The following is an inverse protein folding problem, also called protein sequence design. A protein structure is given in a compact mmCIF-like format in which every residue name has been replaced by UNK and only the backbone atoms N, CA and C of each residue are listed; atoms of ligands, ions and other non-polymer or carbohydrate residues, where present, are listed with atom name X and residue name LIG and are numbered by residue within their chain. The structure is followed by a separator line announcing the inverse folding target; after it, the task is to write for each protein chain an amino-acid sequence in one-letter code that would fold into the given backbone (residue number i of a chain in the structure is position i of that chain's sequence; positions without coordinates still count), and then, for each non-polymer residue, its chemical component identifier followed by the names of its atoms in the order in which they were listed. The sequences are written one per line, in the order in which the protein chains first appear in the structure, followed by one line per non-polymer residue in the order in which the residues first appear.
data_IF_759521877906
#
_entry.id   IF_759521877906
#
_cell.length_a   1.000
_cell.length_b   1.000
_cell.length_c   1.000
_cell.angle_alpha   90.00
_cell.angle_beta   90.00
_cell.angle_gamma   90.00
#
_symmetry.space_group_name_H-M   'P 1'
#
loop_
_entity.id
_entity.type
_entity.pdbx_description
1 polymer ?
#
# COMPACT_ATOMS: atom_id res chain seq x y z
N UNK A 1 11.28 1.60 17.75
CA UNK A 1 10.98 1.61 16.35
C UNK A 1 10.63 0.15 16.01
N UNK A 2 11.27 -0.85 15.86
CA UNK A 2 11.01 -2.55 15.88
C UNK A 2 10.26 -3.09 16.05
N UNK A 3 9.74 -2.78 17.26
CA UNK A 3 8.48 -3.67 17.84
C UNK A 3 7.11 -3.01 17.27
N UNK A 4 7.48 -1.47 16.86
CA UNK A 4 6.02 -0.60 17.02
C UNK A 4 5.59 -0.96 14.80
N UNK A 5 6.88 -0.52 14.14
CA UNK A 5 6.85 -1.13 13.15
C UNK A 5 6.11 -2.82 12.96
N UNK A 6 6.51 -3.32 13.59
CA UNK A 6 5.94 -4.94 13.72
C UNK A 6 4.62 -4.98 14.57
N UNK A 7 4.40 -4.00 15.26
CA UNK A 7 2.30 -4.21 15.56
C UNK A 7 1.60 -3.94 14.54
N UNK A 8 1.82 -2.57 14.06
CA UNK A 8 1.08 -2.12 12.92
C UNK A 8 1.10 -3.11 11.08
N UNK A 9 1.70 -4.10 11.00
CA UNK A 9 2.22 -4.33 10.55
C UNK A 9 1.31 -6.10 10.64
N UNK A 10 1.31 -5.94 11.81
CA UNK A 10 0.69 -7.56 12.12
C UNK A 10 -0.86 -7.44 11.65
N UNK A 11 -1.06 -6.24 12.48
CA UNK A 11 -2.71 -5.59 12.31
C UNK A 11 -2.91 -5.64 10.60
N UNK A 12 -2.24 -4.96 10.08
CA UNK A 12 -2.59 -5.23 8.49
C UNK A 12 -2.28 -6.91 7.96
N UNK A 13 -1.37 -7.29 8.61
CA UNK A 13 -1.10 -8.90 7.47
C UNK A 13 -2.26 -9.95 8.32
N UNK A 14 -2.61 -9.79 9.75
CA UNK A 14 -3.37 -10.02 10.17
C UNK A 14 -5.34 -10.29 9.62
N UNK A 15 -5.83 -8.89 9.56
CA UNK A 15 -6.87 -8.21 8.58
C UNK A 15 -6.39 -9.11 7.30
N UNK A 16 -5.59 -8.58 6.35
CA UNK A 16 -5.57 -9.73 5.09
C UNK A 16 -5.62 -10.63 4.98
N UNK A 17 -4.97 -11.89 6.10
CA UNK A 17 -5.10 -13.41 6.14
C UNK A 17 -6.60 -13.44 6.34
N UNK A 18 -7.14 -12.86 7.74
CA UNK A 18 -8.65 -12.63 8.10
C UNK A 18 -9.71 -12.70 6.41
N UNK A 19 -9.45 -11.33 5.84
CA UNK A 19 -10.10 -11.58 4.71
C UNK A 19 -10.13 -12.20 3.36
N UNK A 20 -9.03 -13.07 3.74
CA UNK A 20 -8.88 -13.99 2.65
C UNK A 20 -7.76 -13.91 1.42
N UNK A 21 -6.93 -12.62 1.77
CA UNK A 21 -6.05 -11.93 1.05
C UNK A 21 -4.44 -12.79 0.53
N UNK A 22 -4.36 -13.44 1.95
CA UNK A 22 -3.39 -14.36 2.12
C UNK A 22 -3.84 -15.92 2.18
N UNK A 23 -3.55 -16.73 0.95
CA UNK A 23 -3.76 -17.96 1.30
C UNK A 23 -2.70 -18.99 1.74
N UNK A 24 -1.88 -17.94 1.85
CA UNK A 24 -0.01 -19.31 2.26
C UNK A 24 0.76 -18.16 2.71
N UNK A 25 2.08 -18.27 2.13
CA UNK A 25 3.17 -17.39 2.24
C UNK A 25 3.31 -16.63 1.01
N UNK A 26 3.56 -15.01 1.67
CA UNK A 26 4.02 -13.83 0.59
C UNK A 26 5.01 -13.79 0.23
N UNK A 27 4.76 -13.81 -1.11
CA UNK A 27 5.96 -14.20 -2.21
C UNK A 27 6.66 -12.91 -1.89
N UNK A 28 8.03 -13.06 -1.84
CA UNK A 28 9.45 -12.21 -2.00
C UNK A 28 10.46 -12.12 -3.00
N UNK A 29 10.13 -11.15 -3.74
CA UNK A 29 11.28 -10.91 -5.17
C UNK A 29 11.28 -9.52 -5.28
N UNK A 30 13.00 -10.34 -5.18
CA UNK A 30 13.61 -9.10 -5.34
C UNK A 30 13.69 -7.19 -5.77
N UNK A 31 13.38 -7.39 -7.36
CA UNK A 31 13.10 -6.48 -8.14
C UNK A 31 11.58 -5.75 -7.95
N UNK A 32 10.85 -6.46 -7.02
CA UNK A 32 9.63 -5.61 -6.83
C UNK A 32 9.90 -5.25 -5.38
N UNK A 33 10.75 -5.52 -4.54
CA UNK A 33 11.18 -4.61 -3.28
C UNK A 33 12.21 -3.69 -3.86
N UNK A 34 12.63 -3.44 -5.10
CA UNK A 34 13.27 -2.25 -5.64
C UNK A 34 12.17 -1.03 -5.86
N UNK A 35 11.18 -1.41 -6.51
CA UNK A 35 10.57 -0.72 -6.61
C UNK A 35 9.23 0.06 -5.94
N UNK A 36 9.13 -1.14 -4.70
CA UNK A 36 8.96 -0.67 -3.08
C UNK A 36 9.29 0.58 -2.71
N UNK A 37 10.45 -0.12 -2.25
CA UNK A 37 11.77 1.22 -1.98
C UNK A 37 11.23 2.93 -3.18
N UNK A 38 11.55 2.75 -4.10
CA UNK A 38 11.41 4.38 -5.06
C UNK A 38 9.80 4.54 -4.53
N UNK A 39 8.89 4.11 -4.48
CA UNK A 39 7.47 4.16 -4.65
C UNK A 39 7.04 4.62 -3.01
N UNK A 40 7.88 4.33 -2.08
CA UNK A 40 7.52 5.07 -0.81
C UNK A 40 8.71 6.10 -0.80
N UNK A 41 9.82 6.08 -1.53
CA UNK A 41 10.57 7.37 -1.48
C UNK A 41 9.66 8.73 -1.87
N UNK A 42 9.28 8.18 -2.90
CA UNK A 42 8.07 9.01 -4.33
C UNK A 42 6.95 9.87 -3.03
N UNK A 43 6.54 8.66 -2.66
CA UNK A 43 5.24 9.03 -2.03
C UNK A 43 5.55 9.95 -0.84
N UNK A 44 6.62 9.86 0.01
CA UNK A 44 6.87 10.76 1.54
C UNK A 44 7.48 12.37 0.25
N UNK A 45 7.80 12.38 -0.55
CA UNK A 45 8.32 13.69 -1.10
C UNK A 45 6.86 14.11 -1.55
N UNK A 46 6.36 13.93 -2.43
CA UNK A 46 5.18 14.13 -2.99
C UNK A 46 3.88 14.54 -1.98
N UNK A 47 3.95 13.86 -0.57
CA UNK A 47 3.21 14.09 0.43
C UNK A 47 3.43 15.57 1.16
N UNK A 48 4.90 15.62 1.53
CA UNK A 48 5.41 16.49 1.93
C UNK A 48 4.79 18.13 0.91
N UNK A 49 5.02 17.84 -0.21
CA UNK A 49 4.73 18.98 -1.12
C UNK A 49 3.27 18.90 -1.08
N UNK A 50 2.07 17.98 -0.83
CA UNK A 50 1.26 18.22 -0.91
C UNK A 50 0.72 18.72 0.58
N UNK A 51 1.38 18.76 1.45
CA UNK A 51 0.99 19.61 2.66
C UNK A 51 1.56 20.79 2.64
N UNK A 52 2.52 20.91 2.40
CA UNK A 52 3.08 22.73 1.74
C UNK A 52 2.46 23.47 0.85
N UNK A 53 1.70 22.90 0.12
CA UNK A 53 1.10 23.44 -0.65
C UNK A 53 -0.79 23.93 -0.31
N UNK A 54 -0.94 22.92 0.17
CA UNK A 54 -2.37 23.15 1.36
C UNK A 54 -2.27 23.86 2.24
N UNK A 55 -1.21 24.71 2.81
CA UNK A 55 -0.20 24.85 4.05
C UNK A 55 -1.35 24.29 4.96
N UNK A 56 -0.97 22.66 5.15
CA UNK A 56 -1.19 21.92 6.59
C UNK A 56 -0.21 21.65 7.16
N UNK A 57 -0.11 20.76 7.77
CA UNK A 57 0.93 19.59 8.60
C UNK A 57 0.01 18.51 8.48
N UNK A 58 -1.03 17.79 8.27
CA UNK A 58 -1.43 16.67 8.59
C UNK A 58 -2.62 16.17 7.41
N UNK A 59 -2.29 14.96 7.26
CA UNK A 59 -3.24 14.60 6.45
C UNK A 59 -4.66 13.93 6.45
N UNK A 60 -6.02 14.36 6.08
CA UNK A 60 -7.00 13.93 6.20
C UNK A 60 -7.53 12.37 6.28
N UNK A 61 -8.43 12.18 7.10
CA UNK A 61 -8.91 10.37 7.01
C UNK A 61 -9.16 10.19 5.32
N UNK A 62 -9.74 10.92 4.28
CA UNK A 62 -9.99 10.73 2.98
C UNK A 62 -8.96 10.67 2.29
N UNK A 63 -8.00 11.60 2.86
CA UNK A 63 -6.42 11.24 2.08
C UNK A 63 -5.72 9.72 2.53
N UNK A 64 -5.76 9.58 3.94
CA UNK A 64 -5.27 7.92 4.24
C UNK A 64 -5.60 6.88 3.66
N UNK A 65 -7.25 7.19 3.22
CA UNK A 65 -7.83 6.13 2.69
C UNK A 65 -7.12 6.21 0.85
N UNK A 66 -7.17 7.20 0.18
CA UNK A 66 -6.75 7.90 -1.19
C UNK A 66 -5.33 7.01 -1.04
N UNK A 67 -4.50 6.85 -0.21
CA UNK A 67 -3.29 6.26 -0.21
C UNK A 67 -3.33 4.97 0.11
N UNK A 68 -4.10 4.41 0.67
CA UNK A 68 -4.17 2.70 0.61
C UNK A 68 -4.36 2.43 -0.74
N UNK A 69 -5.54 3.30 -1.85
CA UNK A 69 -6.56 2.94 -2.73
C UNK A 69 -5.17 2.66 -3.70
N UNK A 70 -4.06 4.50 -3.71
CA UNK A 70 -2.62 4.37 -4.38
C UNK A 70 -1.97 3.22 -4.42
N UNK A 71 -1.42 3.04 -3.29
CA UNK A 71 -0.54 2.09 -2.96
C UNK A 71 -1.00 0.55 -3.59
N UNK A 72 -2.14 -0.26 -3.08
CA UNK A 72 -2.70 -1.29 -4.14
C UNK A 72 -2.76 -0.76 -5.54
N UNK A 73 -3.39 0.24 -6.25
CA UNK A 73 -3.04 -0.30 -7.80
C UNK A 73 -1.71 0.22 -8.33
N UNK A 74 -0.87 0.36 -7.50
CA UNK A 74 0.46 1.02 -8.17
C UNK A 74 1.00 -0.59 -7.98
N UNK A 75 1.18 -1.47 -6.79
CA UNK A 75 1.19 -2.51 -6.68
C UNK A 75 1.18 -3.39 -7.68
N UNK A 76 -0.38 -3.28 -8.52
CA UNK A 76 -0.76 -4.45 -9.12
C UNK A 76 -0.23 -3.94 -10.66
N UNK A 77 0.37 -2.71 -11.46
CA UNK A 77 0.89 -1.54 -12.07
C UNK A 77 2.32 -2.37 -12.10
N UNK A 78 3.20 -2.30 -10.85
CA UNK A 78 4.14 -2.81 -11.18
C UNK A 78 4.30 -4.61 -10.98
N UNK A 79 3.90 -5.05 -10.77
CA UNK A 79 3.83 -6.36 -11.09
C UNK A 79 3.63 -6.79 -12.66
N UNK A 80 2.63 -5.91 -13.49
CA UNK A 80 2.10 -5.96 -14.83
C UNK A 80 3.51 -5.35 -15.10
N UNK A 81 4.31 -4.21 -15.25
CA UNK A 81 4.98 -3.89 -15.71
C UNK A 81 6.33 -4.86 -15.72
N UNK A 82 6.65 -5.66 -14.58
CA UNK A 82 8.17 -6.62 -14.28
C UNK A 82 7.30 -7.76 -15.29
N UNK A 83 6.31 -7.69 -14.89
CA UNK A 83 6.03 -9.26 -15.99
C UNK A 83 6.24 -9.19 -17.77
N UNK A 84 5.99 -8.17 -18.03
CA UNK A 84 6.03 -7.43 -19.00
C UNK A 84 7.95 -7.02 -19.64
N UNK A 85 8.82 -6.99 -18.59
CA UNK A 85 10.22 -6.11 -19.25
C UNK A 85 10.24 -4.71 -18.73
N UNK A 86 8.43 -4.63 -18.59
CA UNK A 86 8.70 -2.61 -18.46
C UNK A 86 9.28 -1.94 -16.80
N UNK A 87 9.48 -0.87 -16.70
CA UNK A 87 9.87 -0.38 -15.72
C UNK A 87 8.47 0.67 -15.16
N UNK A 88 7.97 0.58 -14.59
CA UNK A 88 6.58 1.38 -13.65
C UNK A 88 6.77 2.39 -13.47
N UNK A 89 6.39 3.55 -13.88
CA UNK A 89 6.49 5.01 -13.90
C UNK A 89 5.63 5.24 -12.97
N UNK A 90 5.76 5.76 -11.38
CA UNK A 90 5.15 6.52 -10.58
C UNK A 90 4.65 8.13 -10.60
N UNK A 91 3.42 8.29 -10.59
CA UNK A 91 2.74 9.57 -10.94
C UNK A 91 2.34 9.87 -9.60
N UNK A 92 1.82 11.29 -9.03
CA UNK A 92 1.04 11.00 -7.79
C UNK A 92 -0.22 11.93 -8.32
N UNK A 93 -0.93 11.47 -9.61
CA UNK A 93 -2.21 11.52 -9.73
C UNK A 93 -2.74 10.62 -9.20
N UNK A 94 -4.22 10.92 -8.75
CA UNK A 94 -5.38 10.05 -7.69
C UNK A 94 -4.73 10.17 -6.29
N UNK A 95 -3.12 9.85 -5.77
CA UNK A 95 -2.56 9.70 -4.84
C UNK A 95 -3.49 10.30 -3.59
N UNK A 96 -4.17 11.55 -3.57
CA UNK A 96 -4.86 12.24 -2.33
C UNK A 96 -6.33 12.32 -2.79
N UNK A 97 -7.09 12.09 -3.80
CA UNK A 97 -8.15 12.29 -3.96
C UNK A 97 -8.78 10.81 -4.72
N UNK A 98 -8.22 9.64 -4.31
CA UNK A 98 -8.27 8.71 -4.66
C UNK A 98 -9.07 7.62 -6.05
N UNK A 99 -8.65 9.33 -6.90
CA UNK A 99 -9.12 8.82 -8.50
C UNK A 99 -7.61 8.44 -9.24
N UNK A 100 -7.09 6.92 -8.47
CA UNK A 100 -6.43 6.44 -8.81
C UNK A 100 -5.81 6.32 -10.36
N UNK A 101 -5.21 6.19 -11.11
CA UNK A 101 -5.67 5.37 -12.58
C UNK A 101 -4.84 4.23 -12.51
N UNK A 102 -5.18 3.02 -12.88
CA UNK A 102 -4.78 1.74 -12.55
C UNK A 102 -4.26 1.60 -14.08
N UNK A 103 -2.51 1.47 -14.61
CA UNK A 103 -2.49 1.08 -15.87
C UNK A 103 -1.28 -0.24 -16.24
N UNK A 104 -2.34 -1.12 -15.81
CA UNK A 104 -2.15 -2.77 -16.02
C UNK A 104 -2.75 -3.54 -16.93
N UNK A 105 -2.38 -4.77 -16.61
CA UNK A 105 -3.24 -5.92 -17.84
C UNK A 105 -4.80 -6.45 -17.39
N UNK A 106 -5.84 -5.93 -18.57
CA UNK A 106 -7.03 -5.99 -18.42
C UNK A 106 -7.52 -6.90 -16.94
N UNK A 107 -6.89 -7.88 -16.89
CA UNK A 107 -6.72 -9.09 -15.84
C UNK A 107 -6.84 -8.34 -14.62
N UNK A 108 -5.89 -8.16 -14.25
CA UNK A 108 -4.85 -7.28 -12.89
C UNK A 108 -6.20 -6.36 -12.44
N UNK A 109 -6.46 -5.59 -13.62
CA UNK A 109 -7.30 -4.34 -13.28
C UNK A 109 -9.08 -4.70 -12.64
N UNK A 110 -9.57 -5.90 -13.49
CA UNK A 110 -10.72 -6.35 -13.14
C UNK A 110 -10.86 -6.91 -11.61
N UNK A 111 -9.79 -7.94 -11.67
CA UNK A 111 -9.36 -8.47 -10.29
C UNK A 111 -9.40 -7.62 -9.08
N UNK A 112 -8.09 -6.46 -9.28
CA UNK A 112 -8.09 -5.53 -7.92
C UNK A 112 -9.65 -4.88 -7.91
N UNK A 113 -10.43 -4.31 -9.42
CA UNK A 113 -12.03 -4.27 -8.32
C UNK A 113 -12.71 -4.97 -7.88
N UNK A 114 -12.67 -6.23 -7.71
CA UNK A 114 -13.61 -7.44 -6.91
C UNK A 114 -12.88 -7.30 -5.50
N UNK A 115 -12.20 -6.64 -5.37
CA UNK A 115 -11.52 -6.48 -4.05
C UNK A 115 -11.59 -5.51 -2.85
N UNK A 116 -11.90 -5.85 -2.01
CA UNK A 116 -12.06 -4.58 -0.70
C UNK A 116 -10.98 -4.32 -0.19
N UNK A 117 -9.26 -4.63 -0.31
CA UNK A 117 -8.33 -4.89 -0.13
C UNK A 117 -7.81 -3.14 0.48
N UNK A 118 -8.22 -2.03 -0.50
CA UNK A 118 -7.35 -0.56 0.15
C UNK A 118 -8.39 -0.48 1.47
N UNK A 119 -10.07 -1.06 1.51
CA UNK A 119 -10.67 -0.36 2.11
C UNK A 119 -10.59 -1.00 3.50
N UNK A 120 -10.26 -2.12 3.50
CA UNK A 120 -9.86 -3.17 4.73
C UNK A 120 -9.03 -2.62 5.15
N UNK A 121 -8.01 -2.54 4.39
CA UNK A 121 -6.44 -1.56 5.15
C UNK A 121 -6.44 -0.33 5.73
N UNK A 122 -7.14 0.56 5.31
CA UNK A 122 -7.46 1.84 6.02
C UNK A 122 -8.26 1.75 6.66
N UNK A 123 -9.65 0.85 7.26
CA UNK A 123 -10.31 0.55 8.19
C UNK A 123 -9.39 -0.11 9.64
N UNK A 124 -8.30 -0.70 9.20
CA UNK A 124 -7.79 -1.40 10.03
C UNK A 124 -7.02 -0.36 10.78
N UNK A 125 -5.96 0.32 9.94
CA UNK A 125 -5.16 1.31 10.18
C UNK A 125 -5.96 2.00 11.11
N UNK A 126 -7.49 2.76 10.54
CA UNK A 126 -8.08 3.36 11.56
C UNK A 126 -8.52 3.49 13.04
N UNK A 127 -8.50 1.74 13.24
CA UNK A 127 -9.10 1.28 14.27
C UNK A 127 -7.85 1.29 15.00
N UNK A 128 -6.82 1.05 14.51
CA UNK A 128 -5.10 0.62 15.71
C UNK A 128 -5.05 2.10 15.95
N UNK A 129 -5.04 3.74 15.36
CA UNK A 129 -4.74 4.73 15.40
C UNK A 129 -6.11 4.99 16.92
N UNK A 130 -7.34 4.39 16.84
CA UNK A 130 -8.16 4.91 17.80
C UNK A 130 -7.99 4.02 19.03
N UNK A 131 -7.51 2.68 19.18
CA UNK A 131 -7.12 1.44 20.33
C UNK A 131 -5.74 2.27 20.72
N UNK A 132 -5.00 3.26 19.58
CA UNK A 132 -3.52 3.48 20.18
C UNK A 132 -3.55 5.12 20.13
N UNK A 133 -4.63 6.18 20.37
CA UNK A 133 -4.72 7.32 20.27
C UNK A 133 -3.24 8.49 20.83
N UNK A 134 -2.64 7.79 22.10
CA UNK A 134 -1.47 8.35 22.32
C UNK A 134 0.30 8.20 22.00
N UNK A 135 0.07 7.04 21.08
CA UNK A 135 1.37 6.36 20.59
C UNK A 135 2.30 6.83 20.01
N UNK A 136 1.74 7.59 19.30
CA UNK A 136 3.12 8.49 18.80
C UNK A 136 3.58 9.97 19.22
N UNK A 137 2.85 10.10 20.43
CA UNK A 137 3.15 11.26 21.03
C UNK A 137 4.31 10.84 22.32
N UNK A 138 3.50 9.25 22.98
CA UNK A 138 4.79 8.59 24.04
C UNK A 138 5.79 8.20 23.35
N UNK A 139 5.83 8.02 22.16
CA UNK A 139 7.49 7.00 21.43
C UNK A 139 8.01 8.33 20.84
N UNK A 140 7.58 9.91 20.66
CA UNK A 140 8.06 10.87 20.02
C UNK A 140 8.62 10.41 18.36
N UNK A 141 7.04 10.06 17.87
CA UNK A 141 7.07 10.12 16.50
C UNK A 141 6.45 10.22 15.63
N UNK A 142 7.01 10.56 14.07
CA UNK A 142 6.01 11.23 13.29
C UNK A 142 4.75 10.33 13.31
N UNK A 143 3.58 10.53 13.29
CA UNK A 143 2.46 10.20 12.16
C UNK A 143 2.67 9.84 11.33
N UNK A 144 3.44 10.22 10.52
CA UNK A 144 3.54 9.49 9.37
C UNK A 144 4.26 8.25 8.77
N UNK A 145 5.12 7.72 10.14
CA UNK A 145 5.82 6.42 10.21
C UNK A 145 4.62 5.49 10.61
N UNK A 146 3.62 5.05 11.54
CA UNK A 146 2.68 4.17 11.47
C UNK A 146 2.14 3.95 9.86
N UNK A 147 1.84 4.91 9.67
CA UNK A 147 0.85 5.07 8.37
C UNK A 147 1.33 4.15 7.21
N UNK A 148 3.28 5.00 6.87
CA UNK A 148 3.82 4.73 5.61
C UNK A 148 4.22 2.92 6.07
N UNK A 149 4.43 1.96 7.16
CA UNK A 149 4.52 1.02 7.74
C UNK A 149 3.38 0.27 7.04
N UNK A 150 1.96 0.61 7.42
CA UNK A 150 0.90 -0.15 7.27
C UNK A 150 0.61 0.10 5.43
N UNK A 151 1.13 0.81 4.99
CA UNK A 151 0.81 1.14 3.26
C UNK A 151 1.93 0.45 2.80
N UNK A 152 3.24 -0.03 3.64
CA UNK A 152 3.94 -0.57 2.74
C UNK A 152 3.99 -2.58 3.24
N UNK A 153 2.86 -2.72 4.25
CA UNK A 153 2.84 -4.22 3.96
C UNK A 153 1.51 -4.37 3.38
N UNK A 154 0.45 -3.06 2.69
CA UNK A 154 -0.47 -3.05 1.94
C UNK A 154 0.28 -3.15 0.18
N UNK A 155 1.11 -3.08 -0.15
CA UNK A 155 1.85 -2.82 -0.83
C UNK A 155 2.00 -4.47 -1.08
N UNK A 156 3.17 -4.98 -0.38
CA UNK A 156 3.19 -6.33 -0.16
C UNK A 156 1.96 -7.14 -0.54
N UNK A 157 1.36 -7.57 -0.18
CA UNK A 157 -0.19 -8.17 -0.03
C UNK A 157 -0.68 -8.07 -1.50
N UNK A 158 -0.42 -7.10 -2.07
CA UNK A 158 -1.37 -6.69 -2.96
C UNK A 158 -0.31 -6.66 -4.31
N UNK A 159 1.10 -6.64 -4.24
CA UNK A 159 1.77 -7.47 -5.21
C UNK A 159 1.28 -9.00 -5.11
N UNK A 160 1.47 -10.00 -3.55
CA UNK A 160 1.49 -11.40 -4.06
C UNK A 160 0.02 -11.25 -4.42
N UNK A 161 -1.06 -10.78 -3.93
CA UNK A 161 -2.73 -10.88 -4.43
C UNK A 161 -2.34 -11.00 -6.37
N UNK A 162 -1.60 -10.03 -6.67
CA UNK A 162 -1.40 -9.89 -8.11
C UNK A 162 -0.53 -11.48 -9.08
N UNK A 163 0.91 -11.63 -8.23
CA UNK A 163 1.63 -12.70 -8.32
C UNK A 163 1.24 -14.44 -8.02
N UNK A 164 -0.12 -14.47 -7.27
CA UNK A 164 -1.22 -15.40 -6.86
C UNK A 164 -2.06 -15.40 -8.54
N UNK A 165 -2.42 -14.73 -8.79
CA UNK A 165 -3.04 -14.68 -10.09
C UNK A 165 -2.67 -14.48 -11.33
N UNK A 166 -1.77 -13.84 -11.30
CA UNK A 166 -0.64 -14.90 -12.64
C UNK A 166 -0.17 -15.92 -12.91
N UNK A 167 0.20 -16.91 -11.09
CA UNK A 167 0.04 -17.92 -11.46
C UNK A 167 -0.83 -18.80 -11.94
N UNK A 168 -1.85 -18.47 -11.64
CA UNK A 168 -3.35 -18.70 -12.10
C UNK A 168 -3.35 -19.07 -13.28
N UNK A 169 -3.00 -17.81 -14.05
CA UNK A 169 -3.18 -17.72 -15.35
C UNK A 169 -1.85 -18.75 -16.21
N UNK A 170 -0.72 -18.98 -15.11
CA UNK A 170 0.46 -19.96 -16.07
C UNK A 170 1.37 -19.14 -16.23
N UNK A 171 1.84 -18.07 -15.24
CA UNK A 171 3.71 -17.15 -15.06
C UNK A 171 3.82 -18.11 -14.06
N UNK A 172 5.06 -17.99 -14.46
CA UNK A 172 5.98 -18.99 -13.31
C UNK A 172 7.10 -17.45 -12.23
N UNK A 173 7.44 -17.68 -11.59
CA UNK A 173 7.88 -16.96 -10.73
C UNK A 173 9.35 -17.51 -10.17
#
# INVERSE_FOLDING_TARGET
MEELCREIALAIVNCAAKNGYIEGQIAVIEELADYEKELFKFMLVETRKFLDRECRQEISGEEIISLFTYVSAKAGEAVSCWVNGQTPEFSSHGMFDGKVPMYSDDKVMAYFKTLELPSDMAKTFSNWCRENPDFCSENHLDPIIPLFEALKWTWRIAVNLTVCLLEKQGFKF
#
